data_IF_327000202624
#
_entry.id   IF_327000202624
#
_cell.length_a   1.000
_cell.length_b   1.000
_cell.length_c   1.000
_cell.angle_alpha   90.00
_cell.angle_beta   90.00
_cell.angle_gamma   90.00
#
_symmetry.space_group_name_H-M   'P 1'
#
loop_
_entity.id
_entity.type
_entity.pdbx_description
1 polymer ?
#
# COMPACT_ATOMS: atom_id res chain seq x y z
N UNK A 1 1.29 7.94 24.65
CA UNK A 1 2.10 7.57 25.75
C UNK A 1 2.91 7.16 25.84
N UNK A 2 4.08 7.68 26.41
CA UNK A 2 5.72 7.61 26.61
C UNK A 2 5.94 6.03 27.74
N UNK A 3 6.42 5.12 27.64
CA UNK A 3 6.99 3.54 28.34
C UNK A 3 8.40 4.24 28.76
N UNK A 4 8.43 4.27 30.16
CA UNK A 4 10.02 4.41 30.62
C UNK A 4 10.32 2.93 30.53
N UNK A 5 11.65 2.41 29.42
CA UNK A 5 12.63 1.29 29.28
C UNK A 5 13.77 1.71 29.58
N UNK A 6 13.50 2.11 31.02
CA UNK A 6 15.26 2.21 31.84
C UNK A 6 15.95 3.30 31.82
N UNK A 7 16.81 3.30 32.70
CA UNK A 7 17.52 4.76 33.03
C UNK A 7 17.67 5.20 31.78
N UNK A 8 17.34 6.56 31.27
CA UNK A 8 17.47 7.32 29.94
C UNK A 8 17.19 6.36 28.36
N UNK A 9 16.26 5.78 28.22
CA UNK A 9 15.06 5.63 27.08
C UNK A 9 14.18 5.48 26.91
N UNK A 10 13.70 6.92 26.74
CA UNK A 10 12.06 7.41 26.75
C UNK A 10 11.39 6.39 25.46
N UNK A 11 10.78 5.50 25.47
CA UNK A 11 9.98 5.13 24.11
C UNK A 11 8.91 5.56 24.20
N UNK A 12 8.84 6.39 22.89
CA UNK A 12 7.03 6.83 22.38
C UNK A 12 6.52 5.47 21.86
N UNK A 13 5.47 5.20 22.38
CA UNK A 13 4.84 4.18 21.43
C UNK A 13 4.26 4.07 20.27
N UNK A 14 4.38 5.66 20.18
CA UNK A 14 3.65 5.74 18.07
C UNK A 14 5.02 6.78 18.02
N UNK A 15 5.85 6.28 17.05
CA UNK A 15 6.54 7.24 16.36
C UNK A 15 5.88 7.64 14.95
N UNK A 16 5.45 9.03 15.24
CA UNK A 16 4.68 9.74 14.41
C UNK A 16 5.23 10.20 12.41
N UNK A 17 6.62 9.62 12.81
CA UNK A 17 7.08 9.76 11.27
C UNK A 17 7.85 8.33 10.72
N UNK A 18 7.86 8.19 9.17
CA UNK A 18 8.35 7.04 9.22
C UNK A 18 9.87 7.17 8.56
N UNK A 19 10.59 6.82 8.50
CA UNK A 19 12.25 6.57 8.86
C UNK A 19 12.02 6.93 7.04
N UNK A 20 13.59 7.92 6.84
CA UNK A 20 13.53 7.94 5.13
C UNK A 20 13.50 7.30 4.40
N UNK A 21 14.35 5.85 4.74
CA UNK A 21 14.57 4.74 4.00
C UNK A 21 13.12 3.97 4.03
N UNK A 22 12.11 4.42 5.03
CA UNK A 22 10.93 3.68 4.68
C UNK A 22 9.85 4.73 4.15
N UNK A 23 10.07 6.15 4.00
CA UNK A 23 9.47 7.17 2.49
C UNK A 23 10.00 6.43 1.55
N UNK A 24 11.06 6.41 1.07
CA UNK A 24 11.68 6.23 0.10
C UNK A 24 11.33 4.62 -0.50
N UNK A 25 11.04 3.48 0.59
CA UNK A 25 10.58 2.18 0.34
C UNK A 25 8.91 2.23 -0.08
N UNK A 26 8.21 3.04 0.73
CA UNK A 26 6.99 2.57 0.25
C UNK A 26 6.41 4.02 -0.55
N UNK A 27 6.93 4.76 -1.36
CA UNK A 27 6.89 5.32 -2.60
C UNK A 27 7.30 4.65 -3.73
N UNK A 28 8.45 3.87 -3.82
CA UNK A 28 8.66 3.10 -5.06
C UNK A 28 7.86 1.76 -4.90
N UNK A 29 7.55 1.01 -3.49
CA UNK A 29 6.62 0.38 -3.37
C UNK A 29 4.88 0.17 -3.94
N UNK A 30 4.81 1.70 -3.77
CA UNK A 30 3.58 1.85 -4.10
C UNK A 30 3.13 1.72 -5.99
N UNK A 31 3.82 2.10 -6.59
CA UNK A 31 3.35 1.89 -8.29
C UNK A 31 3.59 0.68 -8.76
N UNK A 32 4.75 0.00 -7.54
CA UNK A 32 4.80 -2.26 -8.41
C UNK A 32 3.44 -2.42 -7.99
N UNK A 33 3.09 -1.95 -6.54
CA UNK A 33 1.89 -2.88 -6.06
C UNK A 33 0.49 -2.70 -6.57
N UNK A 34 0.21 -1.26 -7.69
CA UNK A 34 -0.82 -1.39 -8.89
C UNK A 34 -0.04 -2.05 -9.66
N UNK A 35 1.35 -2.18 -10.42
CA UNK A 35 1.74 -3.17 -11.34
C UNK A 35 1.32 -4.52 -11.21
N UNK A 36 1.38 -5.30 -9.68
CA UNK A 36 0.65 -6.63 -9.50
C UNK A 36 -1.15 -6.27 -9.24
N UNK A 37 -1.66 -5.43 -8.51
CA UNK A 37 -3.43 -5.04 -8.54
C UNK A 37 -4.02 -4.90 -10.10
N UNK A 38 -3.54 -3.98 -10.75
CA UNK A 38 -3.96 -4.75 -12.55
C UNK A 38 -4.62 -5.81 -12.94
N UNK A 39 -3.55 -6.56 -13.11
CA UNK A 39 -3.31 -7.95 -13.55
C UNK A 39 -4.77 -8.88 -12.51
N UNK A 40 -4.51 -8.77 -11.07
CA UNK A 40 -5.10 -9.27 -10.24
C UNK A 40 -7.04 -8.56 -10.14
N UNK A 41 -7.58 -7.67 -10.37
CA UNK A 41 -8.66 -7.12 -11.18
C UNK A 41 -8.83 -7.46 -12.08
N UNK A 42 -8.32 -7.43 -13.28
CA UNK A 42 -8.63 -7.92 -14.22
C UNK A 42 -9.15 -9.39 -14.52
N UNK A 43 -8.11 -10.66 -14.31
CA UNK A 43 -8.05 -11.43 -14.03
C UNK A 43 -9.69 -12.24 -13.17
N UNK A 44 -9.39 -11.90 -12.00
CA UNK A 44 -10.88 -11.69 -10.96
C UNK A 44 -11.92 -11.16 -11.62
N UNK A 45 -12.01 -10.06 -12.11
CA UNK A 45 -13.17 -9.41 -13.04
C UNK A 45 -13.86 -10.03 -14.25
N UNK A 46 -12.74 -10.84 -14.73
CA UNK A 46 -13.25 -11.49 -16.12
C UNK A 46 -13.35 -13.04 -15.25
N UNK A 47 -13.22 -13.35 -14.41
CA UNK A 47 -13.53 -15.00 -14.06
C UNK A 47 -15.21 -14.95 -13.43
N UNK A 48 -15.83 -13.83 -12.92
CA UNK A 48 -16.86 -13.80 -12.85
C UNK A 48 -18.21 -13.74 -14.01
N UNK A 49 -19.10 -13.96 -14.08
CA UNK A 49 -19.01 -15.01 -12.85
C UNK A 49 -19.14 -16.42 -12.92
N UNK A 50 -19.01 -16.97 -13.86
CA UNK A 50 -17.98 -18.47 -14.00
C UNK A 50 -17.36 -18.42 -15.81
N UNK A 51 -15.77 -18.24 -15.65
CA UNK A 51 -15.11 -17.98 -17.13
C UNK A 51 -13.68 -19.37 -16.75
N UNK A 52 -14.00 -20.15 -15.61
CA UNK A 52 -13.08 -21.44 -15.66
C UNK A 52 -13.50 -22.81 -14.90
N UNK A 53 -14.42 -22.03 -13.69
CA UNK A 53 -14.91 -22.81 -12.39
C UNK A 53 -15.38 -24.49 -13.06
N UNK A 54 -16.55 -24.17 -13.73
CA UNK A 54 -17.28 -25.02 -13.68
C UNK A 54 -16.98 -25.98 -14.88
N UNK A 55 -15.80 -25.55 -16.14
CA UNK A 55 -15.50 -26.22 -17.09
C UNK A 55 -14.01 -26.96 -16.44
N UNK A 56 -13.38 -26.37 -15.58
CA UNK A 56 -12.52 -27.45 -14.96
C UNK A 56 -12.97 -28.35 -13.49
N UNK A 57 -14.15 -27.72 -13.43
CA UNK A 57 -14.68 -28.77 -12.55
C UNK A 57 -15.19 -30.05 -13.16
N UNK A 58 -15.64 -29.83 -14.11
CA UNK A 58 -16.38 -31.20 -14.98
C UNK A 58 -15.11 -32.22 -15.66
N UNK A 59 -14.21 -31.14 -16.30
CA UNK A 59 -12.66 -31.68 -17.02
C UNK A 59 -12.37 -32.82 -16.08
N UNK A 60 -12.02 -31.83 -14.44
CA UNK A 60 -11.60 -33.13 -13.62
C UNK A 60 -12.43 -34.37 -12.98
N UNK A 61 -13.71 -34.18 -13.12
CA UNK A 61 -14.94 -35.19 -12.99
C UNK A 61 -14.65 -36.56 -13.86
N UNK A 62 -14.56 -35.82 -15.30
CA UNK A 62 -14.25 -36.68 -16.17
C UNK A 62 -13.54 -37.64 -16.17
N UNK A 63 -12.02 -36.93 -15.90
CA UNK A 63 -10.60 -37.61 -15.93
C UNK A 63 -10.49 -38.19 -13.92
N UNK A 64 -11.33 -37.87 -13.60
CA UNK A 64 -11.85 -38.89 -12.04
C UNK A 64 -10.50 -38.24 -10.73
N UNK A 65 -10.41 -36.75 -11.12
CA UNK A 65 -9.49 -36.13 -10.62
C UNK A 65 -9.97 -35.21 -9.51
N UNK A 66 -11.11 -35.07 -9.17
CA UNK A 66 -12.12 -34.41 -8.05
C UNK A 66 -13.78 -34.92 -8.16
N UNK A 67 -14.05 -34.15 -7.41
CA UNK A 67 -15.90 -34.27 -6.93
C UNK A 67 -16.18 -34.42 -8.41
N UNK A 68 -17.82 -35.07 -8.43
CA UNK A 68 -18.96 -34.27 -9.33
C UNK A 68 -19.66 -33.03 -9.45
N UNK A 69 -19.36 -32.46 -10.49
CA UNK A 69 -20.00 -30.94 -10.57
C UNK A 69 -21.71 -30.90 -10.26
N UNK A 70 -22.49 -31.89 -10.87
CA UNK A 70 -23.77 -32.26 -10.44
C UNK A 70 -24.17 -32.63 -9.18
N UNK A 71 -23.26 -32.76 -8.55
CA UNK A 71 -23.81 -33.37 -6.81
C UNK A 71 -25.07 -32.72 -6.25
N UNK A 72 -24.98 -31.24 -6.32
CA UNK A 72 -26.17 -30.10 -5.54
C UNK A 72 -27.21 -30.90 -6.61
N UNK A 73 -27.40 -30.81 -8.13
CA UNK A 73 -28.29 -31.17 -8.90
C UNK A 73 -29.07 -32.99 -8.02
N UNK A 74 -28.16 -33.76 -8.45
CA UNK A 74 -28.24 -34.74 -7.77
C UNK A 74 -28.52 -34.97 -6.42
N UNK A 75 -28.76 -34.29 -5.44
CA UNK A 75 -29.42 -34.01 -3.91
C UNK A 75 -29.96 -33.45 -3.97
N UNK A 76 -30.75 -32.22 -4.83
CA UNK A 76 -31.83 -31.74 -4.74
C UNK A 76 -32.53 -32.42 -5.63
N UNK A 77 -32.44 -33.18 -6.28
CA UNK A 77 -33.94 -34.09 -7.15
C UNK A 77 -33.79 -35.14 -6.64
N UNK A 78 -33.48 -35.60 -5.58
CA UNK A 78 -33.42 -37.07 -5.12
C UNK A 78 -34.34 -36.83 -3.44
N UNK A 79 -34.40 -34.97 -2.99
CA UNK A 79 -34.58 -34.72 -1.74
C UNK A 79 -33.72 -35.18 -0.08
N UNK A 80 -32.47 -35.14 -0.75
CA UNK A 80 -31.57 -35.17 0.15
C UNK A 80 -30.50 -34.26 1.01
N UNK A 81 -29.88 -34.53 1.63
CA UNK A 81 -29.21 -32.71 1.97
C UNK A 81 -28.36 -32.72 1.27
N UNK A 82 -28.30 -31.53 1.25
CA UNK A 82 -27.15 -30.46 0.12
C UNK A 82 -26.09 -30.56 0.39
N UNK A 83 -25.28 -31.39 -0.19
CA UNK A 83 -24.08 -31.57 0.24
C UNK A 83 -22.71 -30.74 0.19
N UNK A 84 -22.03 -30.31 0.99
CA UNK A 84 -21.19 -29.00 1.07
C UNK A 84 -19.79 -29.05 -0.40
N UNK A 85 -20.27 -27.93 -0.79
CA UNK A 85 -19.08 -27.73 -2.08
C UNK A 85 -18.16 -27.09 -2.04
N UNK A 86 -16.97 -27.69 -2.21
CA UNK A 86 -15.40 -27.22 -1.81
C UNK A 86 -15.22 -26.07 -2.51
N UNK A 87 -14.23 -25.58 -1.30
CA UNK A 87 -14.26 -23.61 -1.29
C UNK A 87 -13.73 -23.30 -3.13
N UNK A 88 -12.70 -24.22 -3.86
CA UNK A 88 -12.28 -23.72 -4.77
C UNK A 88 -13.48 -23.94 -5.56
N UNK A 89 -14.42 -24.54 -6.33
CA UNK A 89 -15.68 -24.77 -6.61
C UNK A 89 -16.60 -23.90 -6.79
N UNK A 90 -16.88 -23.24 -5.25
CA UNK A 90 -17.67 -22.07 -5.06
C UNK A 90 -17.81 -21.18 -5.83
N UNK A 91 -18.93 -20.45 -5.93
CA UNK A 91 -18.88 -19.08 -6.21
C UNK A 91 -18.50 -17.64 -5.64
N UNK A 92 -18.43 -18.83 -4.22
CA UNK A 92 -18.03 -17.78 -3.05
C UNK A 92 -17.00 -17.00 -2.77
N UNK A 93 -16.09 -18.19 -3.60
CA UNK A 93 -14.20 -17.69 -3.53
C UNK A 93 -14.30 -16.82 -4.41
N UNK A 94 -14.42 -17.20 -5.79
CA UNK A 94 -15.14 -16.26 -7.52
C UNK A 94 -15.09 -15.06 -6.47
N UNK A 95 -16.66 -14.52 -5.53
CA UNK A 95 -17.22 -13.38 -5.66
C UNK A 95 -15.94 -12.75 -4.07
N UNK A 96 -15.45 -13.37 -3.44
CA UNK A 96 -14.43 -13.01 -2.37
C UNK A 96 -13.04 -12.72 -3.13
N UNK A 97 -12.36 -13.12 -3.77
CA UNK A 97 -11.79 -12.76 -4.91
C UNK A 97 -11.80 -11.33 -5.98
N UNK A 98 -13.12 -11.21 -6.53
CA UNK A 98 -13.35 -9.66 -6.88
C UNK A 98 -13.65 -9.08 -5.91
N UNK A 99 -14.15 -9.19 -4.52
CA UNK A 99 -14.26 -8.14 -3.24
C UNK A 99 -12.95 -7.76 -2.86
N UNK A 100 -12.01 -8.46 -2.37
CA UNK A 100 -10.55 -8.18 -1.94
C UNK A 100 -9.91 -7.34 -3.43
N UNK A 101 -9.96 -7.59 -4.37
CA UNK A 101 -9.12 -6.73 -5.42
C UNK A 101 -9.39 -5.50 -5.61
N UNK A 102 -11.15 -5.47 -5.69
CA UNK A 102 -11.45 -3.74 -5.16
C UNK A 102 -11.24 -3.51 -4.31
N UNK A 103 -11.08 -4.12 -2.74
CA UNK A 103 -10.87 -3.41 -1.44
C UNK A 103 -9.72 -3.03 -1.72
N UNK A 104 -8.84 -3.45 -2.53
CA UNK A 104 -7.08 -3.29 -2.51
C UNK A 104 -6.78 -2.06 -3.26
N UNK A 105 -7.35 -2.12 -4.01
CA UNK A 105 -7.76 -0.65 -4.90
C UNK A 105 -7.94 0.28 -4.51
N UNK A 106 -8.62 0.45 -3.39
CA UNK A 106 -9.47 1.71 -2.49
C UNK A 106 -8.43 1.84 -1.54
N UNK A 107 -7.95 0.91 -0.87
CA UNK A 107 -6.39 0.66 0.04
C UNK A 107 -5.49 1.39 -0.62
N UNK A 108 -4.76 0.70 -1.96
CA UNK A 108 -3.68 2.05 -2.71
C UNK A 108 -3.78 3.44 -2.96
N UNK A 109 -5.22 3.76 -3.15
CA UNK A 109 -5.99 5.35 -3.46
C UNK A 109 -5.89 5.90 -2.51
N UNK A 110 -6.39 5.19 -1.67
CA UNK A 110 -6.54 5.55 0.34
C UNK A 110 -5.13 5.99 0.51
N UNK A 111 -4.14 4.98 0.58
CA UNK A 111 -2.54 5.19 0.87
C UNK A 111 -1.61 5.91 -0.20
N UNK A 112 -2.22 6.33 -1.29
CA UNK A 112 -1.59 7.49 -2.30
C UNK A 112 -1.73 8.56 -1.80
N UNK A 113 -3.31 9.35 -1.35
CA UNK A 113 -3.40 10.58 -0.77
C UNK A 113 -2.83 10.46 0.53
N UNK A 114 -3.40 9.50 1.38
CA UNK A 114 -2.20 9.44 2.54
C UNK A 114 -0.79 9.70 2.55
N UNK A 115 -0.17 9.32 1.85
CA UNK A 115 1.17 9.40 1.20
C UNK A 115 1.43 10.83 1.02
N UNK A 116 1.08 11.24 -0.04
CA UNK A 116 1.20 12.56 -0.45
C UNK A 116 0.56 13.98 0.84
N UNK A 117 0.07 13.51 1.57
CA UNK A 117 -0.47 14.89 2.64
C UNK A 117 0.30 14.67 3.77
N UNK A 118 1.37 13.40 3.93
CA UNK A 118 2.64 13.03 4.71
C UNK A 118 1.36 12.57 5.66
N UNK A 119 0.29 11.91 5.67
CA UNK A 119 0.06 11.90 7.05
C UNK A 119 -0.19 10.26 6.97
N UNK A 120 0.24 9.25 6.26
CA UNK A 120 0.36 7.63 6.38
C UNK A 120 1.26 7.78 7.58
N UNK A 121 0.88 7.30 8.56
CA UNK A 121 1.46 6.85 9.68
C UNK A 121 1.69 5.17 9.85
N UNK A 122 2.85 4.76 10.25
CA UNK A 122 2.91 3.23 9.96
C UNK A 122 2.45 2.55 11.01
N UNK A 123 1.45 3.13 11.69
CA UNK A 123 0.96 1.83 12.71
C UNK A 123 -0.50 1.26 12.26
N UNK A 124 -1.28 2.39 11.31
CA UNK A 124 -2.09 2.14 10.07
C UNK A 124 -1.73 1.78 8.99
N UNK A 125 -0.52 1.72 8.37
CA UNK A 125 0.18 0.57 7.85
C UNK A 125 0.55 -0.77 8.11
N UNK A 126 0.75 -1.07 9.31
CA UNK A 126 0.56 -2.60 9.64
C UNK A 126 -0.49 -3.38 9.96
N UNK A 127 -1.41 -2.33 10.56
CA UNK A 127 -2.84 -2.86 10.28
C UNK A 127 -3.80 -3.44 9.23
N UNK A 128 -3.23 -2.19 8.50
CA UNK A 128 -4.04 -2.79 6.91
C UNK A 128 -3.17 -3.81 5.98
N UNK A 129 -1.63 -3.69 6.21
CA UNK A 129 -0.95 -4.75 5.74
C UNK A 129 -1.43 -6.04 6.08
N UNK A 130 -1.47 -6.60 7.90
CA UNK A 130 -2.27 -7.87 8.46
C UNK A 130 -3.66 -8.07 7.70
N UNK A 131 -4.52 -6.96 7.60
CA UNK A 131 -5.96 -7.49 7.06
C UNK A 131 -5.84 -8.22 5.89
N UNK A 132 -4.82 -7.41 5.00
CA UNK A 132 -4.55 -7.68 3.59
C UNK A 132 -4.50 -9.03 3.46
N UNK A 133 -2.84 -9.20 4.22
CA UNK A 133 -2.29 -10.76 4.24
C UNK A 133 -3.39 -11.66 4.91
N UNK A 134 -4.20 -11.08 5.40
CA UNK A 134 -5.01 -12.33 5.99
C UNK A 134 -6.45 -12.80 4.85
N UNK A 135 -6.78 -11.65 4.29
CA UNK A 135 -7.48 -12.03 2.73
C UNK A 135 -7.45 -12.42 1.98
N UNK A 136 -6.01 -12.26 1.49
CA UNK A 136 -4.72 -12.83 0.22
C UNK A 136 -4.79 -14.05 0.88
N UNK A 137 -4.30 -14.38 2.18
CA UNK A 137 -4.14 -15.92 2.60
C UNK A 137 -5.30 -16.74 2.15
N UNK A 138 -6.18 -16.43 2.88
CA UNK A 138 -7.77 -17.01 2.54
C UNK A 138 -8.07 -17.18 1.50
N UNK A 139 -7.88 -16.26 0.16
CA UNK A 139 -8.45 -16.41 -1.11
C UNK A 139 -7.26 -17.74 -1.50
N UNK A 140 -5.75 -17.45 -1.52
CA UNK A 140 -4.20 -18.26 -1.87
C UNK A 140 -5.11 -19.91 -1.24
N UNK A 141 -5.07 -19.62 0.07
CA UNK A 141 -6.11 -21.40 0.49
C UNK A 141 -7.02 -21.76 0.09
N UNK A 142 -8.50 -21.03 -0.47
CA UNK A 142 -9.33 -21.44 -1.34
C UNK A 142 -8.90 -21.64 -2.95
N UNK A 143 -7.94 -21.09 -3.70
CA UNK A 143 -7.53 -21.13 -4.88
C UNK A 143 -6.88 -23.01 -5.34
N UNK A 144 -6.43 -23.27 -3.93
CA UNK A 144 -5.29 -24.12 -4.34
C UNK A 144 -6.05 -25.28 -2.92
N UNK A 145 -7.17 -25.33 -2.64
CA UNK A 145 -7.53 -26.11 -1.50
C UNK A 145 -8.22 -27.45 -1.98
N UNK A 146 -8.48 -28.18 -0.85
CA UNK A 146 -8.76 -29.46 -1.25
C UNK A 146 -10.26 -29.63 -1.64
N UNK A 147 -10.40 -31.12 -2.45
CA UNK A 147 -11.70 -31.46 -2.79
C UNK A 147 -12.03 -32.67 -2.04
N UNK A 148 -12.72 -32.94 -0.95
CA UNK A 148 -13.01 -34.06 -0.40
C UNK A 148 -14.46 -34.15 -0.37
N UNK A 149 -15.26 -33.61 -1.26
CA UNK A 149 -16.90 -33.49 -1.28
C UNK A 149 -17.36 -35.13 -1.89
N UNK A 150 -16.40 -35.97 -2.55
CA UNK A 150 -16.70 -37.39 -3.21
C UNK A 150 -15.29 -38.05 -2.78
N UNK A 151 -15.91 -39.21 -1.59
CA UNK A 151 -14.55 -40.07 -1.06
C UNK A 151 -14.33 -41.31 -1.96
N UNK A 152 -14.37 -41.01 -3.30
CA UNK A 152 -14.34 -42.10 -4.56
C UNK A 152 -12.98 -41.44 -5.30
N UNK A 153 -13.08 -39.82 -5.07
CA UNK A 153 -12.37 -39.27 -5.65
C UNK A 153 -11.44 -38.04 -5.02
N UNK A 154 -11.19 -38.55 -4.01
CA UNK A 154 -10.61 -37.06 -3.09
C UNK A 154 -9.14 -36.96 -3.73
N UNK A 155 -9.51 -35.37 -3.58
CA UNK A 155 -8.22 -34.43 -4.33
C UNK A 155 -7.50 -33.53 -3.25
N UNK A 156 -6.35 -33.49 -3.10
CA UNK A 156 -5.76 -32.75 -2.00
C UNK A 156 -5.28 -31.58 -2.06
N UNK A 157 -5.80 -31.26 -3.70
CA UNK A 157 -5.46 -29.74 -4.38
C UNK A 157 -6.09 -29.73 -5.84
N UNK A 158 -6.78 -28.41 -6.19
CA UNK A 158 -6.76 -28.26 -7.60
C UNK A 158 -6.06 -29.35 -8.69
N UNK A 159 -6.69 -30.30 -9.21
CA UNK A 159 -5.82 -31.17 -10.53
C UNK A 159 -5.28 -30.34 -11.56
N UNK A 160 -5.53 -29.11 -11.99
CA UNK A 160 -5.04 -28.40 -13.36
C UNK A 160 -3.29 -28.02 -12.56
N UNK A 161 -3.24 -27.59 -10.99
CA UNK A 161 -1.75 -27.31 -10.56
C UNK A 161 -1.09 -28.74 -10.44
N UNK A 162 -1.56 -29.86 -10.05
CA UNK A 162 -1.01 -31.01 -9.97
C UNK A 162 -0.51 -31.54 -11.09
N UNK A 163 -1.29 -31.50 -12.37
CA UNK A 163 -1.46 -32.18 -13.99
C UNK A 163 -0.97 -31.56 -14.90
N UNK A 164 -1.27 -29.77 -14.89
CA UNK A 164 -0.87 -29.13 -15.67
C UNK A 164 -1.77 -28.47 -16.28
N UNK A 165 -1.83 -28.18 -17.47
CA UNK A 165 -2.88 -27.45 -18.33
C UNK A 165 -2.87 -28.59 -19.69
N UNK A 166 -2.09 -29.49 -19.93
CA UNK A 166 -2.26 -30.26 -20.59
C UNK A 166 -3.50 -30.99 -21.23
N UNK A 167 -4.14 -31.72 -19.96
CA UNK A 167 -5.51 -32.31 -19.98
C UNK A 167 -6.82 -31.17 -20.45
N UNK A 168 -6.34 -29.80 -20.06
CA UNK A 168 -7.51 -29.04 -20.58
C UNK A 168 -7.53 -29.10 -22.20
N UNK A 169 -6.35 -29.23 -23.01
CA UNK A 169 -6.11 -28.98 -24.34
C UNK A 169 -7.15 -29.95 -25.20
N UNK A 170 -7.57 -31.13 -25.21
CA UNK A 170 -8.17 -32.33 -25.05
C UNK A 170 -9.68 -31.56 -25.59
N UNK A 171 -9.93 -30.55 -24.23
CA UNK A 171 -11.47 -29.72 -24.14
C UNK A 171 -11.47 -28.69 -24.58
N UNK A 172 -10.68 -28.14 -25.61
CA UNK A 172 -9.93 -26.58 -26.22
C UNK A 172 -10.11 -25.63 -25.31
N UNK A 173 -9.95 -25.80 -23.83
CA UNK A 173 -10.07 -25.18 -22.88
C UNK A 173 -9.26 -24.96 -22.29
N UNK A 174 -7.71 -25.61 -22.85
CA UNK A 174 -6.37 -24.62 -22.80
C UNK A 174 -6.45 -23.12 -21.82
N UNK A 175 -6.67 -22.40 -22.68
CA UNK A 175 -6.31 -20.65 -22.33
C UNK A 175 -6.93 -20.26 -21.10
N UNK A 176 -8.16 -20.95 -20.61
CA UNK A 176 -9.05 -20.91 -19.74
C UNK A 176 -8.42 -21.56 -18.49
N UNK A 177 -7.50 -22.66 -18.41
CA UNK A 177 -6.69 -23.40 -17.31
C UNK A 177 -5.43 -22.37 -17.23
N UNK A 178 -4.72 -21.90 -18.23
CA UNK A 178 -3.80 -21.35 -18.17
C UNK A 178 -3.96 -19.53 -17.57
N UNK A 179 -5.39 -19.29 -17.39
CA UNK A 179 -5.82 -17.96 -16.80
C UNK A 179 -6.18 -18.21 -14.97
N UNK A 180 -6.57 -19.82 -14.76
CA UNK A 180 -6.74 -20.23 -13.42
C UNK A 180 -5.52 -20.81 -12.88
N UNK A 181 -4.31 -21.20 -13.59
CA UNK A 181 -2.98 -20.98 -13.01
C UNK A 181 -2.59 -19.36 -12.65
N UNK A 182 -2.72 -18.79 -13.67
CA UNK A 182 -1.79 -16.97 -13.75
C UNK A 182 -2.62 -16.42 -12.61
N UNK A 183 -4.13 -16.58 -12.08
CA UNK A 183 -4.66 -15.91 -10.61
C UNK A 183 -4.14 -16.44 -9.88
N UNK A 184 -3.58 -17.89 -9.40
CA UNK A 184 -2.95 -18.42 -8.01
C UNK A 184 -1.47 -17.63 -8.08
N UNK A 185 -0.95 -17.37 -9.19
CA UNK A 185 0.67 -16.96 -9.20
C UNK A 185 0.62 -15.61 -9.33
N UNK A 186 -0.36 -14.85 -9.51
CA UNK A 186 -0.39 -13.66 -9.11
C UNK A 186 -0.96 -12.98 -7.99
N UNK A 187 -1.95 -13.81 -7.35
CA UNK A 187 -2.37 -13.66 -5.63
C UNK A 187 -1.17 -13.79 -4.68
N UNK A 188 -0.46 -14.92 -5.04
CA UNK A 188 0.85 -15.49 -4.50
C UNK A 188 1.75 -14.11 -4.52
N UNK A 189 2.14 -13.49 -5.97
CA UNK A 189 2.93 -12.33 -6.10
C UNK A 189 2.23 -11.04 -4.92
N UNK A 190 1.04 -10.84 -5.51
CA UNK A 190 0.54 -10.37 -4.34
C UNK A 190 0.67 -10.07 -2.61
N UNK A 191 0.39 -11.19 -2.43
CA UNK A 191 0.64 -11.54 -1.14
C UNK A 191 2.04 -11.60 -0.60
N UNK A 192 3.25 -12.27 -1.13
CA UNK A 192 4.41 -11.60 -1.12
C UNK A 192 4.56 -10.16 -0.51
N UNK A 193 4.01 -9.28 -1.63
CA UNK A 193 3.92 -8.09 -1.80
C UNK A 193 3.95 -7.24 -0.39
N UNK A 194 2.70 -7.57 -0.13
CA UNK A 194 1.98 -7.57 1.39
C UNK A 194 2.71 -8.11 2.50
N UNK A 195 3.26 -9.06 2.26
CA UNK A 195 4.18 -9.28 3.80
C UNK A 195 5.68 -8.46 3.87
N UNK A 196 6.30 -8.09 2.44
CA UNK A 196 6.94 -7.08 2.02
C UNK A 196 6.88 -5.92 3.07
N UNK A 197 5.60 -5.24 2.65
CA UNK A 197 5.32 -3.91 3.21
C UNK A 197 4.88 -3.67 4.39
N UNK A 198 4.37 -4.94 4.85
CA UNK A 198 4.11 -5.48 6.56
C UNK A 198 5.97 -5.21 7.10
N UNK A 199 7.05 -5.79 6.46
CA UNK A 199 8.21 -6.10 7.21
C UNK A 199 8.79 -4.95 7.27
N UNK A 200 8.63 -3.82 6.23
CA UNK A 200 8.81 -2.28 6.04
C UNK A 200 8.30 -1.48 7.27
N UNK A 201 6.84 -1.57 7.12
CA UNK A 201 6.44 -1.14 8.59
C UNK A 201 6.90 -1.76 9.96
N UNK A 202 6.74 -2.64 10.25
CA UNK A 202 7.06 -3.21 11.45
C UNK A 202 8.46 -2.70 11.56
N UNK A 203 9.40 -2.74 10.56
CA UNK A 203 10.84 -2.02 10.89
C UNK A 203 10.71 -0.66 10.73
N UNK A 204 9.75 0.22 10.18
CA UNK A 204 10.08 2.07 10.71
C UNK A 204 8.90 1.81 12.26
N UNK A 205 8.55 0.93 13.05
CA UNK A 205 7.63 1.42 14.26
C UNK A 205 9.01 0.68 15.07
N UNK A 206 10.48 0.30 14.57
CA UNK A 206 11.51 -0.44 15.55
C UNK A 206 11.80 0.86 16.33
N UNK A 207 12.13 1.34 17.83
CA UNK A 207 13.02 2.07 18.31
C UNK A 207 14.41 2.42 17.15
N UNK A 208 14.79 3.42 16.75
CA UNK A 208 15.60 3.91 15.82
C UNK A 208 15.72 4.99 16.35
N UNK A 209 17.21 5.47 16.18
CA UNK A 209 17.79 6.63 17.03
C UNK A 209 17.63 7.43 15.40
N UNK A 210 17.56 7.31 14.41
CA UNK A 210 17.03 8.59 13.53
C UNK A 210 15.52 9.00 13.81
N UNK A 211 14.38 8.31 14.70
CA UNK A 211 13.26 8.62 14.87
C UNK A 211 13.27 9.68 15.93
N UNK A 212 14.79 9.64 16.76
CA UNK A 212 15.08 10.97 18.07
C UNK A 212 14.99 12.51 17.53
N UNK A 213 15.71 11.80 16.26
CA UNK A 213 16.37 13.33 14.99
C UNK A 213 15.44 13.87 14.88
N UNK A 214 14.19 13.30 14.12
CA UNK A 214 13.17 13.96 13.41
C UNK A 214 12.50 14.43 14.46
N UNK A 215 12.45 13.65 15.86
CA UNK A 215 10.88 14.31 16.54
C UNK A 215 11.84 15.76 16.82
N UNK A 216 12.94 15.85 17.30
CA UNK A 216 13.65 16.74 17.98
C UNK A 216 13.69 18.19 16.98
N UNK A 217 14.24 17.70 15.74
CA UNK A 217 13.50 18.78 14.22
C UNK A 217 12.39 19.42 14.14
N UNK A 218 11.54 18.41 14.45
CA UNK A 218 10.08 18.70 14.15
C UNK A 218 9.70 19.35 15.62
N UNK A 219 10.09 19.65 16.95
CA UNK A 219 9.55 20.24 17.83
C UNK A 219 10.93 21.45 17.98
N UNK A 220 12.03 20.98 17.77
CA UNK A 220 12.73 22.60 17.10
C UNK A 220 11.86 23.70 16.21
N UNK A 221 11.42 22.98 15.05
CA UNK A 221 10.83 24.07 14.15
C UNK A 221 9.54 23.93 14.77
N UNK A 222 8.68 23.97 15.47
CA UNK A 222 7.67 24.27 15.92
C UNK A 222 7.57 24.65 17.24
N UNK A 223 8.82 24.79 18.42
CA UNK A 223 9.37 25.75 19.50
C UNK A 223 10.24 27.33 18.94
N UNK A 224 10.55 27.38 17.48
CA UNK A 224 11.48 28.61 17.00
C UNK A 224 10.22 29.44 16.61
N UNK A 225 10.29 30.59 17.38
CA UNK A 225 9.18 31.33 17.19
C UNK A 225 9.12 32.08 15.68
N UNK A 226 8.19 32.40 15.17
CA UNK A 226 7.92 32.65 13.56
C UNK A 226 8.90 33.93 13.21
N UNK A 227 9.42 34.32 14.28
CA UNK A 227 10.07 35.93 13.70
C UNK A 227 11.63 35.85 13.21
N UNK A 228 12.79 34.73 14.05
CA UNK A 228 13.38 34.16 13.17
C UNK A 228 13.68 33.58 11.83
N UNK A 229 12.90 32.93 11.44
CA UNK A 229 12.95 32.31 10.06
C UNK A 229 12.65 33.42 9.13
N UNK A 230 12.19 34.24 9.00
CA UNK A 230 11.71 35.36 8.06
C UNK A 230 13.38 36.00 7.84
N UNK A 231 14.45 36.14 8.74
CA UNK A 231 15.26 37.32 8.85
C UNK A 231 16.76 36.46 8.55
N UNK A 232 16.71 35.12 8.67
CA UNK A 232 18.16 34.67 8.41
C UNK A 232 17.91 34.03 7.21
N UNK A 233 16.88 33.96 5.90
CA UNK A 233 17.25 33.85 4.63
C UNK A 233 17.37 34.97 3.38
N UNK A 234 17.14 36.26 4.02
CA UNK A 234 17.84 37.24 3.14
C UNK A 234 18.70 38.18 3.52
N UNK A 235 19.43 37.61 4.64
CA UNK A 235 20.43 38.84 5.19
C UNK A 235 22.18 37.48 4.90
N UNK A 236 22.42 37.82 3.91
CA UNK A 236 24.19 37.22 3.92
C UNK A 236 24.22 36.71 2.56
N UNK A 237 23.76 37.80 1.76
CA UNK A 237 25.04 37.70 0.34
C UNK A 237 25.38 38.95 -0.06
N UNK A 238 24.93 39.98 0.47
CA UNK A 238 25.53 41.04 0.04
C UNK A 238 26.53 41.92 1.20
N UNK A 239 27.37 41.52 1.96
CA UNK A 239 28.33 42.41 2.49
C UNK A 239 29.86 42.08 2.04
N UNK A 240 30.78 42.41 1.34
CA UNK A 240 32.29 42.46 1.00
C UNK A 240 32.18 43.52 1.59
N UNK A 241 33.03 43.79 2.71
CA UNK A 241 33.99 44.68 3.60
C UNK A 241 33.14 46.02 3.59
N UNK A 242 34.65 46.66 4.45
CA UNK A 242 34.43 46.87 6.07
C UNK A 242 34.09 48.43 6.45
N UNK A 243 33.86 48.64 8.13
CA UNK A 243 34.62 49.90 8.59
C UNK A 243 32.68 50.11 9.19
N UNK A 244 33.38 50.75 10.65
CA UNK A 244 32.69 51.16 11.73
C UNK A 244 31.60 51.27 12.02
N UNK A 245 31.95 50.76 13.97
CA UNK A 245 31.21 50.24 15.05
C UNK A 245 30.14 51.33 15.65
N UNK A 246 30.19 52.87 14.87
CA UNK A 246 29.37 53.91 15.27
C UNK A 246 28.44 54.38 14.41
N UNK A 247 27.92 54.09 13.66
CA UNK A 247 26.72 54.29 12.61
C UNK A 247 25.30 53.71 13.17
N UNK A 248 24.60 55.26 13.75
CA UNK A 248 23.26 54.93 13.88
C UNK A 248 22.15 54.98 13.06
N UNK A 249 21.31 53.58 13.23
CA UNK A 249 20.55 53.25 11.63
C UNK A 249 19.79 54.68 11.65
N UNK A 250 20.09 55.03 10.22
CA UNK A 250 18.88 55.74 9.11
C UNK A 250 17.87 55.00 8.99
N UNK A 251 16.53 55.62 9.27
CA UNK A 251 14.94 55.19 8.85
C UNK A 251 14.85 56.07 7.52
N UNK A 252 13.82 55.43 7.16
CA UNK A 252 13.82 56.05 5.42
C UNK A 252 12.92 57.45 5.20
N UNK A 253 11.97 57.83 6.18
CA UNK A 253 11.93 59.09 6.62
C UNK A 253 12.85 60.48 6.73
N UNK A 254 13.85 60.18 6.63
CA UNK A 254 14.97 60.99 6.79
C UNK A 254 15.84 61.37 5.52
N UNK A 255 15.89 60.47 4.32
CA UNK A 255 16.35 60.05 3.35
C UNK A 255 15.32 61.91 2.55
N UNK A 256 13.71 61.60 2.62
CA UNK A 256 13.24 63.03 1.87
C UNK A 256 14.18 63.97 2.12
N UNK A 257 14.58 64.69 3.39
CA UNK A 257 14.95 65.92 3.58
C UNK A 257 15.99 66.08 2.89
N UNK A 258 17.22 65.01 3.06
CA UNK A 258 18.28 65.44 2.27
C UNK A 258 18.52 65.10 0.97
N UNK A 259 17.22 64.77 0.04
CA UNK A 259 17.02 65.39 -1.25
C UNK A 259 16.29 66.95 -1.64
N UNK A 260 15.93 67.45 -0.88
CA UNK A 260 14.92 68.57 -1.27
C UNK A 260 16.37 69.54 -0.95
N UNK A 261 17.15 69.75 0.22
CA UNK A 261 18.82 70.71 0.31
C UNK A 261 18.99 70.25 -0.73
N UNK A 262 19.66 69.79 -1.92
CA UNK A 262 20.35 69.78 -3.15
C UNK A 262 19.48 70.07 -4.22
N UNK A 263 18.71 70.73 -4.12
CA UNK A 263 18.16 71.23 -5.40
C UNK A 263 17.17 72.59 -5.42
N UNK A 264 17.52 73.14 -4.42
CA UNK A 264 17.02 75.07 -4.20
C UNK A 264 18.29 75.66 -5.16
N UNK A 265 18.35 76.45 -6.38
CA UNK A 265 19.10 77.20 -6.98
C UNK A 265 18.79 78.39 -5.90
N UNK A 266 19.91 78.38 -5.15
CA UNK A 266 20.42 79.77 -4.71
C UNK A 266 20.33 81.42 -5.10
N UNK A 267 18.96 82.23 -5.42
CA UNK A 267 18.85 83.00 -6.23
C UNK A 267 19.78 84.19 -5.62
N UNK A 268 21.22 84.29 -6.15
CA UNK A 268 21.96 85.34 -5.60
C UNK A 268 21.36 86.65 -6.19
N UNK A 269 21.51 87.39 -5.38
CA UNK A 269 21.04 89.20 -5.16
C UNK A 269 21.86 89.43 -5.74
N UNK A 270 21.02 90.18 -6.72
CA UNK A 270 20.99 91.71 -6.75
C UNK A 270 20.15 92.74 -6.94
#
# INVERSE_FOLDING_TARGET
MKLLLGKNRTYLLIPRAWTRVGNKAVGWLMPFELAVLVPVLVIFGISQPDLYRSDMWQIGFDNKLNSNPNMVLYAYANYRPLPTVPLIWSSTLTNFNVAISIISLFFLLAKLIAFIMKMYYPIFAVFINVALIALYSVSVYGQVGPDYADPRYPASAAWYFRQGCGLAQKYGKFKSCQIAQASLGVTLLMLVFYLVNLGFAIYARWPNQENHLAYEDDQNSTTSDPKERSMSTWEMQSMKSPVSANAVPFTPRTQAFHTLDRQLPLRQQT
#
